data_IF_058261137095
#
_entry.id   IF_058261137095
#
_cell.length_a   1.000
_cell.length_b   1.000
_cell.length_c   1.000
_cell.angle_alpha   90.00
_cell.angle_beta   90.00
_cell.angle_gamma   90.00
#
_symmetry.space_group_name_H-M   'P 1'
#
loop_
_entity.id
_entity.type
_entity.pdbx_description
1 polymer ?
#
# COMPACT_ATOMS: atom_id res chain seq x y z
N UNK A 1 33.13 23.25 -24.80
CA UNK A 1 33.10 23.04 -23.90
C UNK A 1 32.89 21.32 -23.29
N UNK A 2 33.94 21.02 -23.54
CA UNK A 2 34.05 19.61 -22.79
C UNK A 2 33.01 19.07 -22.02
N UNK A 3 31.38 18.40 -21.29
CA UNK A 3 31.29 17.84 -20.20
C UNK A 3 31.76 17.15 -19.60
N UNK A 4 31.95 17.45 -18.45
CA UNK A 4 32.73 16.45 -17.26
C UNK A 4 31.55 15.83 -16.42
N UNK A 5 31.26 14.62 -17.35
CA UNK A 5 30.10 13.76 -16.45
C UNK A 5 30.87 12.73 -15.53
N UNK A 6 31.12 13.10 -14.66
CA UNK A 6 31.67 13.09 -13.06
C UNK A 6 30.86 11.86 -12.87
N UNK A 7 31.81 10.85 -12.77
CA UNK A 7 31.77 9.41 -12.25
C UNK A 7 30.30 9.27 -10.85
N UNK A 8 29.31 9.03 -11.32
CA UNK A 8 27.88 8.58 -10.58
C UNK A 8 28.50 7.30 -9.68
N UNK A 9 28.77 6.84 -8.83
CA UNK A 9 28.58 6.00 -8.31
C UNK A 9 27.68 4.96 -8.38
N UNK A 10 27.48 3.86 -8.62
CA UNK A 10 26.46 2.93 -8.68
C UNK A 10 25.69 2.92 -7.61
N UNK A 11 24.19 3.43 -7.69
CA UNK A 11 23.62 3.33 -6.99
C UNK A 11 22.60 2.26 -7.20
N UNK A 12 23.20 1.10 -5.89
CA UNK A 12 22.97 -0.08 -5.34
C UNK A 12 21.67 0.01 -4.53
N UNK A 13 20.57 0.11 -5.39
CA UNK A 13 19.38 0.10 -4.25
C UNK A 13 19.32 -1.07 -2.76
N UNK A 14 19.80 -0.68 -2.20
CA UNK A 14 19.48 -1.66 -0.82
C UNK A 14 17.70 -2.46 -0.94
N UNK A 15 17.84 -4.01 -1.15
CA UNK A 15 16.47 -4.14 -1.39
C UNK A 15 15.89 -3.40 -0.05
N UNK A 16 14.17 -3.02 -0.25
CA UNK A 16 13.54 -2.10 -0.24
C UNK A 16 12.99 -2.34 1.04
N UNK A 17 13.46 -1.81 2.39
CA UNK A 17 12.81 -1.59 3.90
C UNK A 17 10.98 -1.70 3.51
N UNK A 18 10.33 -1.59 2.35
CA UNK A 18 9.33 -1.71 2.25
C UNK A 18 9.03 -2.45 0.73
N UNK A 19 10.21 -4.02 0.55
CA UNK A 19 9.75 -4.74 -0.09
C UNK A 19 8.74 -4.69 -1.74
N UNK A 20 9.23 -4.42 -2.86
CA UNK A 20 9.49 -4.28 -4.51
C UNK A 20 10.06 -5.58 -4.21
N UNK A 21 9.26 -6.85 -4.12
CA UNK A 21 9.58 -8.38 -4.30
C UNK A 21 8.58 -9.05 -3.56
N UNK A 22 8.17 -9.76 -4.53
CA UNK A 22 6.23 -10.35 -4.92
C UNK A 22 5.58 -10.16 -3.64
N UNK A 23 4.96 -8.64 -4.07
CA UNK A 23 4.01 -8.51 -3.18
C UNK A 23 2.56 -9.33 -2.65
N UNK A 24 2.83 -10.30 -3.17
CA UNK A 24 1.93 -11.26 -3.04
C UNK A 24 1.83 -12.35 -3.61
N UNK A 25 2.84 -13.30 -4.17
CA UNK A 25 3.18 -14.11 -4.82
C UNK A 25 1.66 -15.10 -4.63
N UNK A 26 1.55 -16.12 -3.36
CA UNK A 26 0.52 -16.80 -3.36
C UNK A 26 -1.05 -16.39 -3.31
N UNK A 27 -1.12 -14.72 -3.40
CA UNK A 27 -2.74 -14.47 -3.02
C UNK A 27 -3.14 -14.32 -2.00
N UNK A 28 -2.36 -14.40 -0.65
CA UNK A 28 -3.00 -14.66 0.19
C UNK A 28 -4.20 -13.66 0.87
N UNK A 29 -3.94 -12.48 0.26
CA UNK A 29 -4.89 -11.27 0.74
C UNK A 29 -5.85 -10.99 -0.76
N UNK A 30 -5.85 -11.79 -1.92
CA UNK A 30 -6.60 -11.48 -3.13
C UNK A 30 -7.80 -11.03 -3.05
N UNK A 31 -8.87 -12.33 -1.57
CA UNK A 31 -10.16 -11.49 -1.34
C UNK A 31 -10.30 -10.30 -0.92
N UNK A 32 -9.67 -9.76 -0.02
CA UNK A 32 -9.48 -8.33 0.36
C UNK A 32 -9.56 -7.41 -0.64
N UNK A 33 -8.61 -7.53 -1.59
CA UNK A 33 -7.94 -7.02 -2.84
C UNK A 33 -9.35 -6.24 -3.63
N UNK A 34 -9.96 -7.48 -3.82
CA UNK A 34 -11.15 -7.64 -4.75
C UNK A 34 -12.71 -7.03 -4.03
N UNK A 35 -12.79 -7.36 -2.89
CA UNK A 35 -13.41 -6.93 -2.40
C UNK A 35 -13.61 -5.17 -2.46
N UNK A 36 -11.82 -4.53 -1.61
CA UNK A 36 -11.74 -3.19 -2.25
C UNK A 36 -12.03 -2.60 -3.65
N UNK A 37 -11.28 -3.21 -4.79
CA UNK A 37 -11.65 -3.20 -5.97
C UNK A 37 -13.28 -2.91 -6.62
N UNK A 38 -13.96 -4.06 -5.95
CA UNK A 38 -15.34 -3.82 -6.61
C UNK A 38 -15.98 -2.58 -5.93
N UNK A 39 -15.60 -2.42 -4.79
CA UNK A 39 -15.92 -1.13 -4.32
C UNK A 39 -15.68 -0.14 -4.89
N UNK A 40 -14.71 0.43 -5.25
CA UNK A 40 -14.21 1.12 -6.17
C UNK A 40 -14.43 1.31 -7.58
N UNK A 41 -15.16 0.21 -7.72
CA UNK A 41 -16.04 0.05 -9.70
C UNK A 41 -17.73 0.37 -9.52
N UNK A 42 -17.39 0.24 -8.41
CA UNK A 42 -19.09 0.59 -7.43
C UNK A 42 -19.39 1.84 -7.23
N UNK A 43 -18.84 2.23 -6.87
CA UNK A 43 -18.41 3.96 -6.60
C UNK A 43 -17.59 4.77 -6.87
N UNK A 44 -17.69 5.00 -8.63
CA UNK A 44 -16.80 5.67 -9.27
C UNK A 44 -15.57 6.04 -9.32
N UNK A 45 -14.54 5.27 -8.30
CA UNK A 45 -13.40 5.01 -7.42
C UNK A 45 -13.25 6.36 -6.72
N UNK A 46 -14.52 6.13 -5.86
CA UNK A 46 -14.37 7.14 -4.65
C UNK A 46 -13.78 6.04 -3.39
N UNK A 47 -12.91 6.80 -3.15
CA UNK A 47 -11.71 6.06 -1.89
C UNK A 47 -11.97 6.14 -0.37
N UNK A 48 -12.88 6.93 -0.48
CA UNK A 48 -13.72 8.05 0.63
C UNK A 48 -14.46 6.65 1.73
N UNK A 49 -15.67 6.30 0.24
CA UNK A 49 -16.46 5.05 0.83
C UNK A 49 -16.05 3.66 0.94
N UNK A 50 -14.60 3.30 0.37
CA UNK A 50 -14.27 2.00 0.21
C UNK A 50 -12.85 2.04 1.66
N UNK A 51 -12.93 3.26 2.15
CA UNK A 51 -11.72 3.27 3.01
C UNK A 51 -11.37 2.13 4.12
N UNK A 52 -12.83 1.45 4.52
CA UNK A 52 -12.85 0.05 5.51
C UNK A 52 -12.12 -0.92 4.93
N UNK A 53 -12.85 -1.35 3.68
CA UNK A 53 -11.97 -2.58 2.52
C UNK A 53 -10.80 -1.80 2.15
N UNK A 54 -9.76 -0.55 2.46
CA UNK A 54 -8.55 -0.35 2.05
C UNK A 54 -7.71 -1.04 3.55
N UNK A 55 -8.37 -0.51 4.77
CA UNK A 55 -8.03 -0.93 5.58
C UNK A 55 -7.76 -2.20 6.16
N UNK A 56 -8.90 -3.35 5.69
CA UNK A 56 -9.18 -4.71 5.90
C UNK A 56 -7.84 -5.49 4.95
N UNK A 57 -8.02 -4.75 3.76
CA UNK A 57 -6.80 -5.40 2.72
C UNK A 57 -5.49 -5.34 3.40
N UNK A 58 -5.31 -3.83 3.99
CA UNK A 58 -3.94 -3.95 4.60
C UNK A 58 -3.36 -4.15 5.62
N UNK A 59 -4.53 -4.36 6.93
CA UNK A 59 -4.64 -5.21 7.74
C UNK A 59 -4.19 -7.19 7.26
N UNK A 60 -4.61 -7.45 6.59
CA UNK A 60 -3.77 -8.87 5.69
C UNK A 60 -2.72 -9.09 5.84
N UNK A 61 -2.31 -7.76 4.85
CA UNK A 61 -0.90 -7.76 4.89
C UNK A 61 0.05 -7.63 5.59
N UNK A 62 -0.02 -6.86 6.65
CA UNK A 62 0.38 -6.76 8.12
C UNK A 62 0.46 -8.36 8.61
N UNK A 63 -0.72 -8.94 8.76
CA UNK A 63 -0.86 -10.19 9.68
C UNK A 63 -0.24 -11.42 9.16
N UNK A 64 -0.07 -10.75 7.72
CA UNK A 64 0.61 -12.27 6.95
C UNK A 64 2.07 -11.90 6.73
N UNK A 65 2.67 -10.94 7.17
CA UNK A 65 4.29 -10.57 6.83
C UNK A 65 4.68 -10.02 5.41
N UNK A 66 3.52 -10.00 4.86
CA UNK A 66 3.62 -9.34 3.62
C UNK A 66 4.20 -7.74 3.64
N UNK A 67 3.90 -7.17 5.06
CA UNK A 67 3.85 -5.40 4.62
C UNK A 67 4.33 -5.21 6.11
N UNK A 68 5.71 -4.56 6.83
CA UNK A 68 5.64 -4.47 7.58
C UNK A 68 4.54 -3.79 8.78
N UNK A 69 4.84 -4.01 9.99
CA UNK A 69 3.40 -3.61 10.58
C UNK A 69 3.15 -2.06 10.99
N UNK A 70 2.92 -1.25 10.43
CA UNK A 70 2.83 0.37 10.83
C UNK A 70 1.46 0.86 11.17
N UNK A 71 1.26 2.16 12.26
CA UNK A 71 0.52 2.28 12.73
C UNK A 71 -0.78 3.41 11.58
N UNK A 72 -1.97 2.60 12.10
CA UNK A 72 -2.85 3.09 11.00
C UNK A 72 -3.00 5.03 10.83
N UNK A 73 -2.35 5.22 11.67
CA UNK A 73 -2.15 7.28 11.46
C UNK A 73 -1.16 7.22 10.43
N UNK A 74 -0.01 6.76 10.36
CA UNK A 74 1.07 6.69 9.56
C UNK A 74 0.58 6.36 8.24
N UNK A 75 -0.35 5.41 7.93
CA UNK A 75 -0.97 5.00 6.85
C UNK A 75 -2.16 5.60 6.61
N UNK A 76 -2.39 7.05 7.30
CA UNK A 76 -3.69 7.54 6.37
C UNK A 76 -4.77 7.40 7.26
N UNK A 77 -4.79 6.86 7.86
CA UNK A 77 -6.40 5.85 8.76
C UNK A 77 -6.88 6.64 9.52
N UNK A 78 -6.38 8.02 10.38
CA UNK A 78 -6.93 8.85 11.57
C UNK A 78 -7.92 8.05 11.41
N UNK A 79 -8.24 7.53 12.54
CA UNK A 79 -10.10 6.98 13.69
C UNK A 79 -11.01 8.68 13.34
N UNK A 80 -10.37 10.01 13.44
CA UNK A 80 -11.17 10.81 14.11
C UNK A 80 -12.23 11.49 12.31
N UNK A 81 -12.86 10.52 11.63
CA UNK A 81 -13.65 11.27 10.89
C UNK A 81 -14.94 10.43 10.28
N UNK A 82 -15.22 9.17 11.05
CA UNK A 82 -16.02 8.58 10.36
C UNK A 82 -16.99 7.78 11.71
N UNK A 83 -17.41 8.73 12.45
CA UNK A 83 -18.16 8.61 12.79
C UNK A 83 -19.01 10.29 12.77
N UNK A 84 -19.70 10.51 11.46
CA UNK A 84 -20.73 10.88 11.60
C UNK A 84 -21.99 10.74 10.67
N UNK A 85 -23.06 10.15 11.39
CA UNK A 85 -24.43 9.59 11.06
C UNK A 85 -24.52 10.26 9.85
#
# INVERSE_FOLDING_TARGET
MSSLTFQQKPFFPSPPDKGSFPLDHEGECKKQMLKYLLCLNQKENSNAECRNLSRDYLQCRMDNNLMAREEWDKLGFDEQKNEKN
#
